data_IF_496901976637
#
_entry.id   IF_496901976637
#
_cell.length_a   1.000
_cell.length_b   1.000
_cell.length_c   1.000
_cell.angle_alpha   90.00
_cell.angle_beta   90.00
_cell.angle_gamma   90.00
#
_symmetry.space_group_name_H-M   'P 1'
#
loop_
_entity.id
_entity.type
_entity.pdbx_description
1 polymer ?
#
# COMPACT_ATOMS: atom_id res chain seq x y z
N UNK A 1 20.01 3.15 -10.68
CA UNK A 1 19.68 1.55 -10.06
C UNK A 1 18.28 2.22 -8.61
N UNK A 2 17.53 0.97 -8.80
CA UNK A 2 15.92 1.36 -8.10
C UNK A 2 15.96 1.02 -6.96
N UNK A 3 16.30 1.86 -5.66
CA UNK A 3 15.30 1.36 -4.42
C UNK A 3 13.99 0.90 -4.34
N UNK A 4 14.12 -0.40 -3.81
CA UNK A 4 12.75 -0.97 -3.24
C UNK A 4 12.29 -0.64 -1.56
N UNK A 5 11.31 -0.07 -1.50
CA UNK A 5 10.87 -0.18 -0.36
C UNK A 5 9.73 -1.00 0.06
N UNK A 6 9.02 -1.76 0.76
CA UNK A 6 8.19 -2.64 0.97
C UNK A 6 7.20 -1.83 2.21
N UNK A 7 5.99 -0.94 2.38
CA UNK A 7 5.51 -1.04 3.80
C UNK A 7 4.46 -2.21 4.52
N UNK A 8 4.93 -2.96 4.94
CA UNK A 8 4.08 -3.69 5.73
C UNK A 8 2.91 -3.13 6.95
N UNK A 9 1.80 -3.08 6.57
CA UNK A 9 0.67 -2.59 7.87
C UNK A 9 -0.57 -3.21 7.86
N UNK A 10 -1.10 -3.58 9.23
CA UNK A 10 -2.31 -4.00 9.44
C UNK A 10 -3.37 -2.65 8.46
N UNK A 11 -4.66 -2.61 8.97
CA UNK A 11 -6.22 -1.74 8.40
C UNK A 11 -5.89 -0.54 9.54
N UNK A 12 -6.07 0.15 8.89
CA UNK A 12 -6.54 1.70 9.97
C UNK A 12 -5.14 2.47 10.88
N UNK A 13 -4.21 2.15 10.02
CA UNK A 13 -2.90 2.25 11.23
C UNK A 13 -1.56 3.51 10.39
N UNK A 14 -2.79 4.62 9.41
CA UNK A 14 -2.11 5.32 8.83
C UNK A 14 -0.91 5.29 7.82
N UNK A 15 -0.88 3.65 7.60
CA UNK A 15 0.10 3.32 6.63
C UNK A 15 -0.23 4.36 5.13
N UNK A 16 -1.27 4.23 4.81
CA UNK A 16 -1.72 5.08 3.50
C UNK A 16 -1.65 6.64 3.61
N UNK A 17 -1.86 7.74 4.31
CA UNK A 17 -1.46 8.93 4.67
C UNK A 17 0.53 8.86 4.69
N UNK A 18 1.11 7.65 5.23
CA UNK A 18 2.35 7.96 5.12
C UNK A 18 3.35 7.27 3.83
N UNK A 19 2.42 6.82 3.48
CA UNK A 19 3.15 6.27 2.22
C UNK A 19 2.86 7.28 1.00
N UNK A 20 1.20 8.17 1.47
CA UNK A 20 0.94 9.55 0.18
C UNK A 20 2.06 10.35 0.53
N UNK A 21 2.70 10.49 2.05
CA UNK A 21 3.66 11.36 2.14
C UNK A 21 5.21 11.28 1.06
N UNK A 22 5.09 9.85 0.98
CA UNK A 22 5.91 9.70 0.07
C UNK A 22 6.43 9.95 -1.00
N UNK A 23 4.85 9.70 -1.75
CA UNK A 23 4.35 10.03 -3.39
C UNK A 23 4.39 11.25 -3.28
N UNK A 24 4.84 12.68 -2.40
CA UNK A 24 5.22 13.83 -2.23
C UNK A 24 6.63 14.17 -3.09
N UNK A 25 7.59 13.22 -2.92
CA UNK A 25 8.90 13.26 -3.59
C UNK A 25 9.16 13.22 -4.76
N UNK A 26 9.58 13.98 -5.74
CA UNK A 26 9.51 14.00 -7.24
C UNK A 26 10.63 12.46 -7.76
N UNK A 27 11.32 11.91 -6.65
CA UNK A 27 12.10 10.84 -6.88
C UNK A 27 11.56 8.92 -6.33
N UNK A 28 10.45 9.43 -5.78
CA UNK A 28 9.24 8.02 -5.21
C UNK A 28 8.27 7.94 -6.19
N UNK A 29 8.21 6.58 -6.63
CA UNK A 29 7.23 5.99 -7.02
C UNK A 29 6.04 5.28 -5.63
N UNK A 30 5.11 5.49 -5.82
CA UNK A 30 3.98 4.78 -4.69
C UNK A 30 3.37 3.70 -5.33
N UNK A 31 2.90 2.39 -4.83
CA UNK A 31 1.91 1.57 -5.43
C UNK A 31 0.96 1.46 -4.12
N UNK A 32 -0.28 1.15 -3.97
CA UNK A 32 -1.31 1.23 -3.07
C UNK A 32 -1.70 -0.37 -3.38
N UNK A 33 -1.13 -0.52 -2.02
CA UNK A 33 -1.95 -2.22 -1.38
C UNK A 33 -2.15 -3.25 -2.99
N UNK A 34 -1.37 -3.42 -3.98
CA UNK A 34 -1.15 -4.46 -4.87
C UNK A 34 -1.93 -5.97 -4.74
N UNK A 35 -1.85 -6.16 -3.75
CA UNK A 35 -1.85 -7.80 -3.37
C UNK A 35 -3.87 -7.82 -2.34
N UNK A 36 -4.50 -6.82 -2.22
CA UNK A 36 -5.40 -6.42 -1.55
C UNK A 36 -6.63 -7.19 -2.45
N UNK A 37 -6.82 -6.50 -3.26
CA UNK A 37 -8.01 -7.43 -4.82
C UNK A 37 -8.00 -8.88 -4.69
N UNK A 38 -6.49 -9.45 -4.76
CA UNK A 38 -6.14 -10.88 -4.66
C UNK A 38 -6.54 -11.16 -3.26
N UNK A 39 -6.37 -11.19 -2.29
CA UNK A 39 -6.85 -11.09 -0.81
C UNK A 39 -8.31 -10.86 -0.25
N UNK A 40 -8.65 -10.42 -0.95
CA UNK A 40 -10.49 -10.10 -1.18
C UNK A 40 -11.06 -11.11 -1.85
N UNK A 41 -10.64 -11.22 -3.42
CA UNK A 41 -10.92 -12.52 -3.83
C UNK A 41 -10.72 -13.99 -3.32
N UNK A 42 -9.45 -14.55 -2.87
CA UNK A 42 -9.42 -15.51 -1.91
C UNK A 42 -10.37 -15.58 -0.64
N UNK A 43 -10.10 -14.72 0.00
CA UNK A 43 -10.98 -14.73 1.43
C UNK A 43 -12.74 -14.79 1.16
N UNK A 44 -12.98 -13.81 0.36
CA UNK A 44 -14.36 -13.67 0.21
C UNK A 44 -14.84 -13.08 1.45
N UNK A 45 -14.32 -12.33 1.77
CA UNK A 45 -14.08 -11.15 2.70
C UNK A 45 -14.70 -9.96 2.73
N UNK A 46 -15.97 -9.53 2.78
CA UNK A 46 -16.38 -8.21 2.38
C UNK A 46 -15.70 -7.21 2.49
N UNK A 47 -15.80 -6.44 1.69
CA UNK A 47 -14.57 -5.29 1.69
C UNK A 47 -15.28 -3.87 2.69
N UNK A 48 -14.59 -3.54 3.76
CA UNK A 48 -15.76 -2.01 4.47
C UNK A 48 -16.06 -0.82 3.38
#
# INVERSE_FOLDING_TARGET
MTLRINCWSGPRNISTSFMYAFRQRSDTTVFDEPIYAHYLRVTGREHP
#
